data_IF_492972890415
#
_entry.id   IF_492972890415
#
_cell.length_a   1.000
_cell.length_b   1.000
_cell.length_c   1.000
_cell.angle_alpha   90.00
_cell.angle_beta   90.00
_cell.angle_gamma   90.00
#
_symmetry.space_group_name_H-M   'P 1'
#
loop_
_entity.id
_entity.type
_entity.pdbx_description
1 polymer ?
#
# COMPACT_ATOMS: atom_id res chain seq x y z
N UNK A 1 -11.01 -0.39 -35.09
CA UNK A 1 -10.43 0.62 -34.69
C UNK A 1 -8.81 0.31 -33.56
N UNK A 2 -8.04 0.02 -33.92
CA UNK A 2 -7.04 -0.77 -33.11
C UNK A 2 -6.13 0.49 -32.09
N UNK A 3 -6.28 1.53 -32.39
CA UNK A 3 -6.01 2.96 -31.85
C UNK A 3 -7.25 3.18 -30.29
N UNK A 4 -8.42 1.99 -30.47
CA UNK A 4 -8.87 2.26 -28.96
C UNK A 4 -9.08 1.13 -28.23
N UNK A 5 -8.61 0.06 -28.53
CA UNK A 5 -8.42 -0.79 -27.29
C UNK A 5 -7.13 -1.03 -27.32
N UNK A 6 -6.83 -0.61 -26.24
CA UNK A 6 -4.89 -0.75 -25.46
C UNK A 6 -5.74 -2.14 -25.30
N UNK A 7 -4.89 -2.95 -25.50
CA UNK A 7 -5.15 -4.42 -25.16
C UNK A 7 -4.14 -4.61 -23.31
N UNK A 8 -5.22 -4.93 -22.34
CA UNK A 8 -4.38 -5.31 -21.35
C UNK A 8 -3.17 -5.94 -20.79
N UNK A 9 -2.15 -4.84 -20.62
CA UNK A 9 -0.68 -5.71 -21.02
C UNK A 9 -0.76 -6.43 -19.85
N UNK A 10 -0.18 -7.44 -19.36
CA UNK A 10 0.02 -7.88 -17.90
C UNK A 10 1.08 -7.05 -17.38
N UNK A 11 1.13 -6.79 -16.02
CA UNK A 11 2.02 -6.03 -15.11
C UNK A 11 3.36 -6.64 -15.36
N UNK A 12 4.34 -5.83 -15.87
CA UNK A 12 5.61 -6.17 -15.34
C UNK A 12 6.24 -6.97 -14.06
N UNK A 13 6.65 -7.85 -14.20
CA UNK A 13 7.46 -8.54 -12.82
C UNK A 13 7.91 -7.43 -12.02
N UNK A 14 7.41 -6.31 -10.71
CA UNK A 14 8.15 -6.14 -9.93
C UNK A 14 9.76 -6.58 -9.54
N UNK A 15 10.57 -5.66 -10.46
CA UNK A 15 11.96 -6.06 -9.97
C UNK A 15 12.58 -6.04 -8.29
N UNK A 16 12.01 -5.20 -7.18
CA UNK A 16 12.11 -4.40 -6.30
C UNK A 16 11.36 -5.02 -5.01
N UNK A 17 11.28 -6.72 -6.00
CA UNK A 17 10.99 -7.40 -4.25
C UNK A 17 11.81 -7.72 -2.73
N UNK A 18 11.66 -7.51 -1.78
CA UNK A 18 12.46 -7.54 -0.65
C UNK A 18 13.04 -9.19 -0.65
N UNK A 19 14.05 -9.59 -0.27
CA UNK A 19 14.53 -11.28 -0.18
C UNK A 19 14.53 -11.81 1.00
N UNK A 20 14.33 -11.06 2.15
CA UNK A 20 14.41 -10.96 3.55
C UNK A 20 13.10 -10.50 4.24
N UNK A 21 12.81 -11.04 5.88
CA UNK A 21 11.95 -9.87 6.38
C UNK A 21 12.60 -8.21 6.81
N UNK A 22 11.78 -7.42 7.13
CA UNK A 22 12.54 -5.86 7.21
C UNK A 22 13.42 -5.55 6.49
N UNK A 23 13.80 -6.17 5.24
CA UNK A 23 14.77 -5.41 4.48
C UNK A 23 14.13 -4.16 3.47
N UNK A 24 12.51 -4.10 3.48
CA UNK A 24 11.68 -3.10 2.90
C UNK A 24 10.40 -2.88 3.59
N UNK A 25 10.07 -1.87 4.15
CA UNK A 25 9.24 -1.47 4.94
C UNK A 25 8.55 -0.23 4.27
N UNK A 26 7.03 -0.71 3.24
CA UNK A 26 6.60 0.15 2.56
C UNK A 26 5.53 1.60 3.85
N UNK A 27 6.05 2.73 4.34
CA UNK A 27 5.03 3.37 4.77
C UNK A 27 4.15 4.27 4.10
N UNK A 28 2.70 4.36 4.52
CA UNK A 28 1.79 5.30 4.19
C UNK A 28 0.60 5.99 5.07
N UNK A 29 0.54 7.05 5.21
CA UNK A 29 -0.44 7.75 5.97
C UNK A 29 -1.64 8.06 4.94
N UNK A 30 -3.00 7.52 5.42
CA UNK A 30 -4.15 7.42 4.67
C UNK A 30 -5.17 8.62 5.80
N UNK A 31 -5.46 9.39 5.12
CA UNK A 31 -6.18 10.70 5.68
C UNK A 31 -7.97 10.40 5.34
N UNK A 32 -8.88 10.40 6.28
CA UNK A 32 -10.46 10.03 5.74
C UNK A 32 -11.29 11.42 6.11
N UNK A 33 -12.11 11.60 5.43
CA UNK A 33 -12.83 13.07 5.22
C UNK A 33 -13.60 13.02 6.86
N UNK A 34 -13.75 12.14 7.31
CA UNK A 34 -14.80 12.12 8.70
C UNK A 34 -13.93 11.02 9.71
N UNK A 35 -13.75 12.01 10.32
CA UNK A 35 -13.55 10.95 11.75
C UNK A 35 -14.14 9.78 12.56
N UNK A 36 -13.38 9.19 12.78
CA UNK A 36 -13.65 7.71 13.51
C UNK A 36 -14.32 7.94 14.46
N UNK A 37 -15.33 6.78 14.88
CA UNK A 37 -15.98 6.91 16.26
C UNK A 37 -14.98 7.57 17.46
N UNK A 38 -14.04 6.93 17.51
CA UNK A 38 -12.94 7.18 18.58
C UNK A 38 -12.22 8.60 18.43
N UNK A 39 -12.32 9.17 17.08
CA UNK A 39 -12.19 10.30 16.89
C UNK A 39 -10.95 10.53 16.01
N UNK A 40 -10.40 9.34 15.52
CA UNK A 40 -9.05 9.34 15.03
C UNK A 40 -9.27 9.39 12.90
N UNK A 41 -8.78 10.72 12.75
CA UNK A 41 -8.71 11.11 11.10
C UNK A 41 -7.59 10.49 10.38
N UNK A 42 -6.12 9.76 10.79
CA UNK A 42 -5.53 9.22 10.26
C UNK A 42 -5.11 7.95 10.25
N UNK A 43 -4.91 7.33 9.32
CA UNK A 43 -4.02 5.41 9.88
C UNK A 43 -2.97 5.69 9.16
N UNK A 44 -1.85 5.11 9.68
CA UNK A 44 -0.71 4.72 9.35
C UNK A 44 -0.48 3.69 9.20
N UNK A 45 0.77 2.90 8.15
CA UNK A 45 0.25 1.47 7.55
C UNK A 45 1.86 1.79 7.26
N UNK A 46 2.39 0.32 7.86
CA UNK A 46 3.74 -0.38 7.72
C UNK A 46 3.60 -1.71 7.31
N UNK A 47 4.01 -1.71 5.65
CA UNK A 47 4.22 -3.11 5.39
C UNK A 47 5.12 -3.72 5.22
N UNK A 48 5.52 -5.07 5.15
CA UNK A 48 6.83 -5.16 5.02
C UNK A 48 6.29 -5.77 3.89
N UNK A 49 7.79 -6.03 2.82
CA UNK A 49 7.53 -6.00 1.57
C UNK A 49 7.88 -7.33 1.57
N UNK A 50 9.12 -8.06 2.26
CA UNK A 50 8.92 -9.59 2.05
C UNK A 50 7.94 -10.23 2.96
N UNK A 51 7.39 -10.67 3.69
CA UNK A 51 6.27 -11.32 4.16
C UNK A 51 5.08 -10.65 3.94
N UNK A 52 5.01 -9.48 3.63
CA UNK A 52 3.43 -8.99 3.29
C UNK A 52 2.63 -8.88 4.64
N UNK A 53 3.64 -8.68 5.26
CA UNK A 53 2.92 -8.42 7.33
C UNK A 53 2.67 -6.79 7.04
N UNK A 54 1.47 -6.54 7.87
CA UNK A 54 0.97 -5.20 7.58
C UNK A 54 0.75 -4.66 9.46
N UNK A 55 1.11 -3.53 9.59
CA UNK A 55 0.90 -3.06 10.94
C UNK A 55 -0.01 -1.85 10.32
N UNK A 56 -0.97 -1.43 11.24
CA UNK A 56 -1.86 -0.05 11.00
C UNK A 56 -2.08 0.24 12.75
N UNK A 57 -1.70 2.01 12.43
CA UNK A 57 -2.28 2.46 13.89
C UNK A 57 -3.06 3.56 13.50
N UNK A 58 -4.11 3.55 14.21
CA UNK A 58 -4.76 4.99 13.87
C UNK A 58 -4.29 6.53 15.16
N UNK A 59 -4.33 7.23 14.56
CA UNK A 59 -3.31 8.39 14.61
C UNK A 59 -4.90 9.73 14.52
N UNK A 60 -4.81 10.48 15.92
CA UNK A 60 -5.71 11.22 15.83
C UNK A 60 -5.27 12.99 15.09
#
# INVERSE_FOLDING_TARGET
CALGKMPNRAFPENPKRATRPFELVHSDLKSFPVDSYHKYRYLIIFLDDFTSFVWITALR
#
